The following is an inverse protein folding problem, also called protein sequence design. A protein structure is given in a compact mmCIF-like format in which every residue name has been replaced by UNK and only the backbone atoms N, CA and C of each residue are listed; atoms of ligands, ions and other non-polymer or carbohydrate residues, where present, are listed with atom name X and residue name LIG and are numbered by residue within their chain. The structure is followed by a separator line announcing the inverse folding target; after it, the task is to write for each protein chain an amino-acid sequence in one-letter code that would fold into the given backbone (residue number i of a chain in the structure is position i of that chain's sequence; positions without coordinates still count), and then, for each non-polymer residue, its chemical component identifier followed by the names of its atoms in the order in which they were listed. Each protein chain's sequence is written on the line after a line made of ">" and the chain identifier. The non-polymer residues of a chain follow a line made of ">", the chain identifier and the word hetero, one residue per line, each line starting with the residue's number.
data_IF_162039283563
#
_entry.id   IF_162039283563
#
_cell.length_a   1.000
_cell.length_b   1.000
_cell.length_c   1.000
_cell.angle_alpha   90.00
_cell.angle_beta   90.00
_cell.angle_gamma   90.00
#
_symmetry.space_group_name_H-M   'P 1'
#
loop_
_entity.id
_entity.type
_entity.pdbx_description
1 polymer ?
#
# COMPACT_ATOMS: atom_id res chain seq x y z
N UNK A 1 -4.58 -29.60 0.13
CA UNK A 1 -4.19 -29.06 0.83
C UNK A 1 -3.98 -27.60 0.33
N UNK A 2 -3.64 -26.77 0.65
CA UNK A 2 -3.84 -25.34 0.95
C UNK A 2 -2.67 -24.97 0.58
N UNK A 3 -2.24 -25.30 -0.31
CA UNK A 3 -0.89 -24.51 -1.37
C UNK A 3 -1.91 -23.45 -2.18
N UNK A 4 -2.82 -23.32 -2.82
CA UNK A 4 -2.92 -22.72 -3.20
C UNK A 4 -3.53 -21.37 -2.45
N UNK A 5 -4.07 -21.87 -1.33
CA UNK A 5 -4.34 -20.15 -0.40
C UNK A 5 -2.85 -19.54 -0.02
N UNK A 6 -1.97 -20.41 -0.28
CA UNK A 6 -0.24 -20.05 0.14
C UNK A 6 -0.05 -19.05 -1.00
N UNK A 7 -0.55 -19.32 -1.88
CA UNK A 7 0.09 -18.76 -3.39
C UNK A 7 -0.73 -17.37 -3.78
N UNK A 8 -2.19 -17.56 -2.87
CA UNK A 8 -2.68 -16.20 -2.86
C UNK A 8 -2.51 -15.03 -1.91
N UNK A 9 -1.63 -14.08 -2.25
CA UNK A 9 -1.13 -13.24 -1.71
C UNK A 9 -1.82 -11.80 -1.79
N UNK A 10 -2.39 -11.12 -0.87
CA UNK A 10 -2.97 -9.39 -0.84
C UNK A 10 -1.55 -8.84 -0.63
N UNK A 11 -1.74 -8.26 -1.54
CA UNK A 11 -0.50 -7.13 -1.70
C UNK A 11 -0.39 -5.34 -1.52
N UNK A 12 -0.11 -5.22 -0.29
CA UNK A 12 -1.34 -4.07 0.61
C UNK A 12 0.78 -3.30 0.92
N UNK A 13 0.14 -1.81 0.04
CA UNK A 13 0.70 -0.50 0.59
C UNK A 13 0.42 0.23 1.30
N UNK A 14 1.11 0.79 2.70
CA UNK A 14 0.86 1.61 3.35
C UNK A 14 1.47 2.91 3.30
N UNK A 15 0.84 3.73 3.39
CA UNK A 15 1.98 5.16 3.11
C UNK A 15 1.32 6.25 3.84
N UNK A 16 2.64 6.90 4.41
CA UNK A 16 2.33 7.54 5.96
C UNK A 16 3.69 7.91 5.78
N UNK A 17 3.65 9.06 6.58
CA UNK A 17 5.24 9.77 7.09
C UNK A 17 5.03 9.31 8.25
N UNK A 18 4.48 8.78 8.94
CA UNK A 18 4.77 8.49 10.15
C UNK A 18 4.90 6.86 10.24
N UNK A 19 5.88 6.36 10.15
CA UNK A 19 6.68 4.70 10.72
C UNK A 19 5.84 4.19 11.82
N UNK A 20 5.60 4.71 12.56
CA UNK A 20 5.21 4.38 13.84
C UNK A 20 3.54 3.66 13.56
N UNK A 21 2.65 4.41 12.78
CA UNK A 21 1.39 4.52 12.36
C UNK A 21 1.52 3.34 11.38
N UNK A 22 2.36 2.85 10.53
CA UNK A 22 2.68 1.67 9.57
C UNK A 22 2.61 0.61 10.11
N UNK A 23 3.81 0.97 10.99
CA UNK A 23 3.95 -0.87 11.73
C UNK A 23 2.58 -1.49 12.52
N UNK A 24 2.14 -0.31 12.93
CA UNK A 24 0.85 -0.46 13.94
C UNK A 24 -0.35 -1.00 12.44
N UNK A 25 -0.38 -0.74 11.41
CA UNK A 25 -1.03 -1.12 10.39
C UNK A 25 -0.80 -2.81 9.88
N UNK A 26 0.67 -2.57 10.06
CA UNK A 26 0.98 -4.25 9.49
C UNK A 26 0.99 -5.08 10.23
N UNK A 27 1.40 -4.63 11.25
CA UNK A 27 0.74 -5.87 12.80
C UNK A 27 -0.45 -6.49 12.41
N UNK A 28 -1.44 -5.36 12.67
CA UNK A 28 -2.43 -5.34 12.71
C UNK A 28 -3.38 -6.48 11.50
N UNK A 29 -3.08 -5.89 10.82
CA UNK A 29 -3.39 -6.40 8.60
C UNK A 29 -2.55 -7.98 8.71
N UNK A 30 -1.75 -8.50 9.51
CA UNK A 30 -1.11 -9.89 8.86
C UNK A 30 -1.26 -10.14 10.11
N UNK A 31 -1.51 -9.98 11.04
CA UNK A 31 -1.67 -11.02 12.21
C UNK A 31 -3.01 -11.33 11.80
N UNK A 32 -4.27 -10.52 11.48
CA UNK A 32 -5.69 -11.17 11.27
C UNK A 32 -5.59 -11.99 9.68
N UNK A 33 -4.38 -11.84 8.95
CA UNK A 33 -4.85 -12.66 7.50
C UNK A 33 -3.34 -13.14 7.15
N UNK A 34 -2.94 -14.19 7.37
CA UNK A 34 -1.82 -14.31 7.32
C UNK A 34 -1.31 -13.86 5.76
N UNK A 35 -2.22 -13.94 4.50
CA UNK A 35 -2.07 -13.65 3.03
C UNK A 35 -1.86 -12.43 2.97
N UNK A 36 -1.75 -11.80 3.74
CA UNK A 36 -1.39 -10.28 3.65
C UNK A 36 -0.15 -10.16 3.59
N UNK A 37 0.58 -8.99 2.85
CA UNK A 37 1.84 -8.33 3.03
C UNK A 37 1.61 -6.89 3.02
N UNK A 38 2.09 -6.33 3.78
CA UNK A 38 2.02 -4.89 3.64
C UNK A 38 3.86 -4.43 3.44
N UNK A 39 3.73 -3.58 2.92
CA UNK A 39 4.82 -2.47 2.33
C UNK A 39 4.64 -1.66 2.57
N UNK A 40 5.72 -0.43 3.66
CA UNK A 40 5.26 0.71 4.00
C UNK A 40 6.07 1.62 2.80
N UNK A 41 5.35 2.91 2.84
CA UNK A 41 5.97 3.74 1.95
C UNK A 41 5.81 5.25 2.56
N UNK A 42 7.29 6.25 2.52
CA UNK A 42 6.92 7.71 3.27
C UNK A 42 6.10 8.40 2.42
N UNK A 43 6.91 8.47 1.21
CA UNK A 43 6.54 9.34 0.79
C UNK A 43 6.15 9.05 -0.68
N UNK A 44 5.75 9.94 -1.81
CA UNK A 44 4.99 9.95 -2.96
C UNK A 44 5.94 9.17 -3.62
N UNK A 45 7.10 9.59 -4.22
CA UNK A 45 7.66 8.75 -5.35
C UNK A 45 8.12 7.18 -5.48
N UNK A 46 8.59 6.69 -4.69
CA UNK A 46 8.47 4.98 -4.14
C UNK A 46 7.04 4.58 -4.60
N UNK A 47 5.87 5.14 -3.71
CA UNK A 47 4.79 4.95 -3.78
C UNK A 47 4.39 4.24 -5.28
N UNK A 48 4.33 6.00 -5.98
CA UNK A 48 3.89 6.31 -7.08
C UNK A 48 4.33 5.07 -8.28
N UNK A 49 6.27 4.76 -8.06
CA UNK A 49 6.41 3.68 -8.80
C UNK A 49 6.50 2.02 -8.51
N UNK A 50 6.13 1.75 -7.22
CA UNK A 50 5.25 0.48 -6.76
C UNK A 50 3.98 0.59 -7.56
N UNK A 51 3.15 1.56 -7.84
CA UNK A 51 1.88 1.13 -8.28
C UNK A 51 1.75 1.27 -9.59
N UNK A 52 2.70 2.19 -10.04
CA UNK A 52 3.19 1.70 -11.86
C UNK A 52 3.20 0.56 -11.94
N UNK A 53 3.78 -0.16 -10.96
CA UNK A 53 4.17 -1.92 -11.56
C UNK A 53 2.92 -2.89 -11.76
N UNK A 54 1.72 -2.19 -11.10
CA UNK A 54 0.45 -2.83 -11.14
C UNK A 54 0.94 -4.10 -10.41
N UNK A 55 1.62 -4.04 -9.06
CA UNK A 55 1.19 -5.55 -8.22
C UNK A 55 1.09 -4.81 -6.50
N UNK A 56 0.04 -3.88 -6.48
CA UNK A 56 -0.76 -3.38 -5.42
C UNK A 56 -2.22 -4.04 -5.44
N UNK A 57 -2.70 -4.42 -4.50
CA UNK A 57 -3.92 -5.08 -4.60
C UNK A 57 -4.97 -4.36 -3.68
N UNK A 58 -4.09 -3.34 -2.47
CA UNK A 58 -4.84 -2.53 -1.78
C UNK A 58 -3.73 -1.16 -1.42
N UNK A 59 -4.20 -0.21 -1.54
CA UNK A 59 -3.66 0.91 -0.71
C UNK A 59 -4.01 1.36 0.38
N UNK A 60 -3.38 1.77 2.07
CA UNK A 60 -4.05 2.22 2.68
C UNK A 60 -3.47 3.55 2.72
N UNK A 61 -3.59 4.37 2.63
CA UNK A 61 -3.27 6.00 2.55
C UNK A 61 -3.65 6.92 3.68
N UNK A 62 -2.74 7.40 4.57
CA UNK A 62 -2.81 7.99 5.72
C UNK A 62 -3.19 9.41 5.43
N UNK A 63 -3.17 10.05 6.53
CA UNK A 63 -3.65 11.86 6.25
C UNK A 63 -2.04 12.97 5.17
N UNK A 64 -0.84 11.87 5.48
CA UNK A 64 -0.12 12.44 4.92
C UNK A 64 1.16 11.89 4.57
N UNK A 65 1.88 12.18 3.38
CA UNK A 65 3.16 11.70 3.42
C UNK A 65 4.17 12.96 3.31
N UNK A 66 5.79 12.46 3.29
CA UNK A 66 6.70 13.56 3.34
C UNK A 66 6.50 14.56 2.85
N UNK A 67 6.01 14.30 0.99
CA UNK A 67 6.26 15.41 0.49
C UNK A 67 5.00 15.33 -0.05
N UNK A 68 4.27 15.35 0.66
CA UNK A 68 2.57 15.90 -0.03
C UNK A 68 1.44 15.34 1.05
N UNK A 69 -0.01 15.91 1.04
CA UNK A 69 -0.88 15.61 2.06
C UNK A 69 -1.09 14.34 0.98
N UNK A 70 -1.68 13.30 1.68
CA UNK A 70 -2.54 12.26 0.68
C UNK A 70 -3.86 12.91 -0.40
N UNK A 71 -4.67 13.86 0.08
CA UNK A 71 -5.36 14.65 -0.85
C UNK A 71 -4.48 14.95 -2.30
N UNK A 72 -3.33 15.78 -2.29
CA UNK A 72 -2.54 15.96 -3.20
C UNK A 72 -2.54 14.58 -4.00
N UNK A 73 -2.12 13.51 -3.48
CA UNK A 73 -1.77 12.20 -3.82
C UNK A 73 -2.75 11.82 -4.67
N UNK A 74 -3.91 11.82 -4.30
CA UNK A 74 -5.05 11.33 -5.03
C UNK A 74 -5.11 11.38 -6.67
N UNK A 75 -5.44 12.10 -7.21
CA UNK A 75 -5.10 12.51 -8.06
C UNK A 75 -3.82 11.45 -9.49
N UNK A 76 -2.76 11.38 -8.26
CA UNK A 76 -1.74 10.93 -9.06
C UNK A 76 -2.34 9.50 -9.35
N UNK A 77 -2.95 8.84 -8.47
CA UNK A 77 -3.25 7.18 -8.28
C UNK A 77 -4.20 7.26 -9.63
N UNK A 78 -5.07 8.31 -9.60
CA UNK A 78 -6.45 8.41 -10.30
C UNK A 78 -6.07 8.06 -11.79
N UNK A 79 -4.60 9.31 -12.42
CA UNK A 79 -4.04 9.01 -13.88
C UNK A 79 -3.72 7.85 -13.88
N UNK A 80 -3.21 6.59 -12.78
CA UNK A 80 -2.51 5.34 -13.48
C UNK A 80 -3.94 4.22 -13.35
N UNK A 81 -5.34 4.73 -12.81
CA UNK A 81 -5.97 3.20 -12.83
C UNK A 81 -6.83 4.03 -14.41
N UNK A 82 -6.50 4.84 -14.73
CA UNK A 82 -7.13 5.07 -15.81
C UNK A 82 -6.63 4.20 -16.92
N UNK A 83 -5.78 3.46 -16.89
CA UNK A 83 -5.33 2.47 -18.07
C UNK A 83 -5.77 1.66 -18.27
N UNK A 84 -6.12 0.88 -19.91
CA UNK A 84 -6.74 -0.10 -19.50
C UNK A 84 -6.17 -1.52 -19.16
#
# INVERSE_FOLDING_TARGET
>A
MSYEEQDVIWRVALASYDPREMRVWTRYLEERNPAIRCTGYRSSRPLLERLEQGDVDVLVLGGRLEDMDSIQFLPRIRGLSRKP
#
